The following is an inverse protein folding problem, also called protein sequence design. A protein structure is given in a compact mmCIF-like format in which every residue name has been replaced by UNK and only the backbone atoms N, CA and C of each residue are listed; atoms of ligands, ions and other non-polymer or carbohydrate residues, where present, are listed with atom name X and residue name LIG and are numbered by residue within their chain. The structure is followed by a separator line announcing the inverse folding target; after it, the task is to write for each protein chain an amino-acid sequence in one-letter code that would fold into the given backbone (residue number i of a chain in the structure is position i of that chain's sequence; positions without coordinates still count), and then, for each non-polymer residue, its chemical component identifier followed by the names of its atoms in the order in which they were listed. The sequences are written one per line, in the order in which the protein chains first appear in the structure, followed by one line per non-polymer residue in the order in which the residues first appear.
data_IF_923245021638
#
_entry.id   IF_923245021638
#
_cell.length_a   1.000
_cell.length_b   1.000
_cell.length_c   1.000
_cell.angle_alpha   90.00
_cell.angle_beta   90.00
_cell.angle_gamma   90.00
#
_symmetry.space_group_name_H-M   'P 1'
#
loop_
_entity.id
_entity.type
_entity.pdbx_description
1 polymer ?
#
# COMPACT_ATOMS: atom_id res chain seq x y z
N UNK A 1 -58.17 16.54 -24.70
CA UNK A 1 -56.27 16.85 -24.65
C UNK A 1 -56.36 17.19 -23.31
N UNK A 2 -57.55 17.31 -22.03
CA UNK A 2 -57.52 17.51 -20.87
C UNK A 2 -56.66 16.02 -19.76
N UNK A 3 -57.46 14.62 -20.68
CA UNK A 3 -57.05 13.38 -19.56
C UNK A 3 -55.82 13.31 -20.10
N UNK A 4 -54.68 13.68 -21.27
CA UNK A 4 -53.71 13.14 -21.86
C UNK A 4 -52.67 14.59 -20.98
N UNK A 5 -53.29 15.81 -20.43
CA UNK A 5 -51.94 15.85 -19.67
C UNK A 5 -51.97 15.91 -18.31
N UNK A 6 -53.28 15.63 -17.61
CA UNK A 6 -53.27 15.12 -16.13
C UNK A 6 -52.84 13.68 -15.92
N UNK A 7 -52.99 12.46 -17.27
CA UNK A 7 -52.21 11.58 -17.15
C UNK A 7 -50.24 11.65 -17.03
N UNK A 8 -50.45 12.64 -17.88
CA UNK A 8 -49.14 13.14 -17.94
C UNK A 8 -48.46 13.22 -16.58
N UNK A 9 -48.59 14.52 -15.89
CA UNK A 9 -48.30 15.25 -14.66
C UNK A 9 -48.19 14.01 -13.74
N UNK A 10 -49.52 12.75 -13.27
CA UNK A 10 -49.54 12.17 -12.29
C UNK A 10 -48.06 11.26 -12.35
N UNK A 11 -47.70 10.58 -14.22
CA UNK A 11 -46.52 9.93 -14.81
C UNK A 11 -45.27 10.38 -13.95
N UNK A 12 -45.32 11.64 -14.34
CA UNK A 12 -44.08 12.76 -13.82
C UNK A 12 -43.70 12.81 -12.34
N UNK A 13 -44.69 13.07 -11.92
CA UNK A 13 -44.87 12.77 -10.00
C UNK A 13 -44.41 11.67 -9.56
N UNK A 14 -44.99 10.42 -9.93
CA UNK A 14 -44.26 9.24 -9.37
C UNK A 14 -43.11 8.67 -10.02
N UNK A 15 -42.61 9.36 -11.40
CA UNK A 15 -41.12 9.29 -11.36
C UNK A 15 -40.17 9.91 -10.61
N UNK A 16 -40.76 11.41 -9.93
CA UNK A 16 -39.89 12.27 -9.29
C UNK A 16 -39.61 11.77 -7.83
N UNK A 17 -40.44 11.52 -7.35
CA UNK A 17 -41.00 10.55 -5.96
C UNK A 17 -39.90 9.11 -6.11
N UNK A 18 -39.90 8.61 -7.15
CA UNK A 18 -39.19 7.28 -6.83
C UNK A 18 -37.82 7.92 -7.24
N UNK A 19 -37.22 8.68 -7.89
CA UNK A 19 -36.24 9.31 -7.56
C UNK A 19 -35.69 10.05 -6.54
N UNK A 20 -36.41 10.87 -5.91
CA UNK A 20 -36.14 10.98 -4.75
C UNK A 20 -35.85 9.97 -3.69
N UNK A 21 -36.60 9.07 -3.55
CA UNK A 21 -36.77 7.98 -2.74
C UNK A 21 -35.12 6.86 -3.12
N UNK A 22 -35.06 6.94 -4.54
CA UNK A 22 -33.99 6.21 -4.77
C UNK A 22 -32.64 7.37 -3.97
N UNK A 23 -32.38 8.38 -4.25
CA UNK A 23 -31.60 8.87 -3.50
C UNK A 23 -31.62 8.68 -2.22
N UNK A 24 -32.73 8.99 -1.41
CA UNK A 24 -32.71 8.77 -0.11
C UNK A 24 -31.85 7.47 0.54
N UNK A 25 -32.34 6.28 -0.31
CA UNK A 25 -31.75 4.89 -0.54
C UNK A 25 -30.16 4.86 -0.35
N UNK A 26 -29.93 5.91 -1.31
CA UNK A 26 -28.46 5.98 -2.13
C UNK A 26 -27.81 6.59 -0.51
N UNK A 27 -27.93 7.51 0.18
CA UNK A 27 -27.68 8.19 0.89
C UNK A 27 -27.83 7.90 2.59
N UNK A 28 -28.44 7.03 2.92
CA UNK A 28 -28.81 6.08 3.63
C UNK A 28 -27.55 5.44 4.76
N UNK A 29 -27.00 6.28 5.79
CA UNK A 29 -25.80 6.29 6.72
C UNK A 29 -25.96 4.46 7.13
N UNK A 30 -25.20 4.25 7.41
CA UNK A 30 -24.81 2.65 7.52
C UNK A 30 -24.50 2.71 9.31
N UNK A 31 -24.90 2.02 10.54
CA UNK A 31 -24.03 2.14 11.52
C UNK A 31 -22.70 1.87 11.39
N UNK A 32 -21.61 2.49 12.52
CA UNK A 32 -20.06 2.79 11.94
C UNK A 32 -19.89 1.67 13.28
N UNK A 33 -18.63 0.77 13.08
CA UNK A 33 -17.92 0.05 13.77
C UNK A 33 -16.80 1.08 14.32
N UNK A 34 -16.63 1.36 15.11
CA UNK A 34 -15.58 2.47 15.81
C UNK A 34 -15.54 3.65 15.36
N UNK A 35 -16.62 4.05 15.03
CA UNK A 35 -17.07 5.41 14.40
C UNK A 35 -16.24 5.57 12.66
N UNK A 36 -15.65 4.41 12.11
CA UNK A 36 -14.85 4.58 11.32
C UNK A 36 -15.10 3.57 10.10
N UNK A 37 -15.66 2.50 10.64
CA UNK A 37 -16.12 1.57 9.21
C UNK A 37 -17.81 1.40 9.36
N UNK A 38 -18.32 1.36 7.80
CA UNK A 38 -19.40 1.39 7.97
C UNK A 38 -20.13 0.03 7.70
N UNK A 39 -20.82 -0.71 8.21
CA UNK A 39 -21.73 -1.93 8.48
C UNK A 39 -22.51 -2.05 7.37
N UNK A 40 -22.78 -3.27 6.77
CA UNK A 40 -23.75 -3.55 5.68
C UNK A 40 -24.82 -3.23 6.41
N UNK A 41 -25.49 -2.08 5.55
CA UNK A 41 -26.92 -1.65 5.85
C UNK A 41 -27.87 -2.49 5.19
N UNK A 42 -29.26 -2.31 5.22
CA UNK A 42 -30.40 -3.10 4.23
C UNK A 42 -30.29 -2.53 2.50
N UNK A 43 -29.87 -1.86 2.44
CA UNK A 43 -29.89 -1.03 0.91
C UNK A 43 -28.31 -1.36 0.12
N UNK A 44 -26.88 -2.15 1.03
CA UNK A 44 -26.03 -2.67 1.11
C UNK A 44 -26.25 -3.61 -0.70
N UNK A 45 -26.85 -4.54 -0.91
CA UNK A 45 -26.76 -5.00 -2.03
C UNK A 45 -27.42 -4.03 -3.28
N UNK A 46 -28.42 -3.61 -3.26
CA UNK A 46 -28.91 -3.07 -4.02
C UNK A 46 -27.81 -1.64 -4.59
N UNK A 47 -26.68 -1.11 -3.42
CA UNK A 47 -25.66 -0.36 -3.71
C UNK A 47 -24.30 -0.81 -4.48
N UNK A 48 -24.42 -2.01 -4.06
CA UNK A 48 -23.19 -3.24 -4.85
C UNK A 48 -23.59 -3.77 -6.22
N UNK A 49 -24.89 -4.06 -6.19
CA UNK A 49 -25.25 -3.78 -7.84
C UNK A 49 -25.00 -2.70 -8.76
N UNK A 50 -25.62 -1.65 -8.20
CA UNK A 50 -25.41 0.00 -8.99
C UNK A 50 -23.79 -0.22 -9.51
N UNK A 51 -23.02 0.05 -8.13
CA UNK A 51 -21.54 0.35 -7.83
C UNK A 51 -21.00 -0.70 -9.29
N UNK A 52 -21.19 -2.46 -8.92
CA UNK A 52 -20.62 -3.04 -9.91
C UNK A 52 -20.86 -3.14 -11.57
N UNK A 53 -21.96 -2.25 -11.92
CA UNK A 53 -22.63 -2.27 -13.20
C UNK A 53 -21.55 -1.12 -14.08
N UNK A 54 -21.89 0.03 -12.89
CA UNK A 54 -21.10 1.19 -13.52
C UNK A 54 -19.31 0.86 -13.61
N UNK A 55 -19.04 0.17 -12.44
CA UNK A 55 -17.56 -0.45 -11.94
C UNK A 55 -17.15 -0.70 -13.77
N UNK A 56 -17.70 -1.86 -14.19
CA UNK A 56 -17.74 -2.59 -15.10
C UNK A 56 -17.39 -1.69 -16.50
N UNK A 57 -18.64 -0.99 -16.56
CA UNK A 57 -18.83 -0.27 -17.76
C UNK A 57 -18.01 0.86 -17.72
N UNK A 58 -17.34 1.55 -17.19
CA UNK A 58 -16.21 2.49 -17.02
C UNK A 58 -15.42 1.62 -17.34
N UNK A 59 -14.97 0.28 -16.60
CA UNK A 59 -13.24 0.29 -17.02
C UNK A 59 -12.95 -0.25 -18.16
N UNK A 60 -14.22 -0.89 -19.08
CA UNK A 60 -14.15 -1.20 -20.00
C UNK A 60 -13.81 0.31 -21.29
N UNK A 61 -14.26 1.47 -21.23
CA UNK A 61 -13.95 2.30 -21.94
C UNK A 61 -12.42 3.09 -21.12
N UNK A 62 -12.37 2.69 -20.31
CA UNK A 62 -10.79 3.58 -19.75
C UNK A 62 -9.74 1.98 -20.12
N UNK A 63 -10.41 1.34 -19.65
CA UNK A 63 -8.86 0.54 -20.29
C UNK A 63 -8.62 -0.50 -21.51
N UNK A 64 -9.73 -0.55 -22.21
CA UNK A 64 -10.13 -0.97 -23.83
C UNK A 64 -8.90 -0.28 -24.69
N UNK A 65 -8.77 1.48 -24.31
CA UNK A 65 -8.68 2.40 -25.79
C UNK A 65 -7.17 3.05 -25.14
N UNK A 66 -6.87 2.62 -23.98
CA UNK A 66 -5.11 2.97 -23.83
C UNK A 66 -3.56 2.22 -24.37
N UNK A 67 -3.02 2.38 -24.76
CA UNK A 67 -1.96 1.50 -25.67
C UNK A 67 -0.76 2.24 -24.35
N UNK A 68 -1.33 1.39 -23.29
CA UNK A 68 0.10 1.47 -21.81
C UNK A 68 0.67 0.09 -22.25
N UNK A 69 1.20 -0.49 -23.24
CA UNK A 69 1.76 -1.84 -23.30
C UNK A 69 3.05 -1.75 -24.27
N UNK A 70 3.62 -0.71 -24.44
CA UNK A 70 4.39 -0.31 -25.68
C UNK A 70 5.91 -0.96 -24.51
N UNK A 71 7.00 -1.21 -25.30
CA UNK A 71 8.34 -1.24 -24.73
C UNK A 71 8.94 -0.35 -24.01
N UNK A 72 8.69 1.33 -24.82
CA UNK A 72 8.74 2.08 -24.35
C UNK A 72 7.83 2.46 -22.99
N UNK A 73 7.02 2.42 -23.07
CA UNK A 73 6.23 2.75 -22.13
C UNK A 73 6.30 2.12 -20.50
N UNK A 74 7.21 0.80 -20.81
CA UNK A 74 7.46 -0.30 -19.78
C UNK A 74 9.11 0.58 -19.60
N UNK A 75 9.94 0.97 -20.49
CA UNK A 75 10.94 1.33 -19.78
C UNK A 75 11.03 2.78 -19.32
N UNK A 76 10.00 3.88 -19.30
CA UNK A 76 9.31 5.16 -18.66
C UNK A 76 8.97 4.69 -17.12
N UNK A 77 8.39 3.52 -17.15
CA UNK A 77 7.22 3.04 -15.96
C UNK A 77 8.32 2.57 -15.13
N UNK A 78 9.24 1.51 -15.98
CA UNK A 78 10.38 0.73 -14.45
C UNK A 78 12.11 1.72 -14.58
N UNK A 79 11.89 2.78 -14.15
CA UNK A 79 13.43 3.65 -13.73
C UNK A 79 12.59 4.18 -12.52
N UNK A 80 13.88 4.55 -11.72
CA UNK A 80 13.11 5.78 -10.98
C UNK A 80 12.59 7.42 -11.54
N UNK A 81 11.99 7.41 -10.53
CA UNK A 81 10.76 8.56 -12.03
C UNK A 81 11.30 10.16 -11.26
N UNK A 82 10.99 11.08 -12.74
CA UNK A 82 10.71 12.87 -11.81
C UNK A 82 10.25 13.07 -10.77
N UNK A 83 10.65 13.82 -9.88
CA UNK A 83 9.85 14.32 -8.82
C UNK A 83 9.48 15.59 -9.09
N UNK A 84 8.44 15.68 -9.01
CA UNK A 84 7.18 16.83 -9.49
C UNK A 84 7.86 18.29 -8.63
N UNK A 85 7.25 19.38 -8.39
CA UNK A 85 7.96 20.51 -7.44
C UNK A 85 6.88 20.85 -6.07
N UNK A 86 6.05 19.59 -6.33
CA UNK A 86 5.37 19.31 -4.40
C UNK A 86 5.99 18.31 -4.09
N UNK A 87 6.10 19.16 -2.29
CA UNK A 87 7.05 18.70 -1.51
C UNK A 87 6.53 17.04 -0.78
N UNK A 88 5.29 16.62 -1.05
CA UNK A 88 4.89 15.49 -0.69
C UNK A 88 4.85 14.66 -2.31
N UNK A 89 5.58 14.93 -3.28
CA UNK A 89 6.30 14.25 -4.38
C UNK A 89 7.22 13.03 -3.41
N UNK A 90 6.85 11.86 -4.81
CA UNK A 90 7.42 10.64 -4.11
C UNK A 90 7.59 9.99 -5.21
N UNK A 91 8.63 8.86 -4.77
CA UNK A 91 9.14 7.58 -6.05
C UNK A 91 9.75 6.60 -4.34
N UNK A 92 8.90 5.66 -4.80
CA UNK A 92 9.42 4.54 -4.12
C UNK A 92 9.40 3.07 -4.47
N UNK A 93 10.59 2.29 -4.60
CA UNK A 93 10.57 0.94 -4.84
C UNK A 93 10.81 -0.13 -3.69
N UNK A 94 10.12 -1.14 -3.31
CA UNK A 94 10.18 -1.98 -2.21
C UNK A 94 10.33 -3.57 -2.69
N UNK A 95 10.76 -3.90 -2.39
CA UNK A 95 11.18 -5.61 -2.46
C UNK A 95 10.61 -6.35 -0.86
N UNK A 96 10.33 -7.44 -1.00
CA UNK A 96 9.95 -8.07 0.05
C UNK A 96 10.01 -9.75 -0.46
N UNK A 97 10.51 -10.53 0.46
CA UNK A 97 10.88 -11.69 0.08
C UNK A 97 11.17 -12.73 0.94
N UNK A 98 10.80 -14.36 0.71
CA UNK A 98 10.79 -15.06 1.20
C UNK A 98 11.25 -16.86 1.30
N UNK A 99 11.81 -17.75 1.88
CA UNK A 99 11.79 -19.13 1.15
C UNK A 99 11.13 -20.04 2.23
N UNK A 100 11.95 -21.35 2.01
CA UNK A 100 11.36 -22.01 3.06
C UNK A 100 12.26 -22.18 4.16
N UNK A 101 13.47 -22.00 3.66
CA UNK A 101 14.71 -22.05 5.15
C UNK A 101 14.02 -20.92 6.16
N UNK A 102 13.27 -20.65 5.93
CA UNK A 102 12.57 -19.32 6.59
C UNK A 102 13.37 -17.91 7.13
N UNK A 103 14.33 -17.67 5.82
CA UNK A 103 14.80 -16.42 5.50
C UNK A 103 13.87 -15.15 5.40
N UNK A 104 14.36 -13.98 5.08
CA UNK A 104 13.25 -12.97 4.91
C UNK A 104 13.94 -11.73 4.63
N UNK A 105 13.37 -10.78 3.70
CA UNK A 105 14.01 -9.81 3.14
C UNK A 105 13.24 -9.08 2.80
N UNK A 106 12.85 -7.29 3.95
CA UNK A 106 12.04 -6.70 3.15
C UNK A 106 13.11 -5.22 2.89
N UNK A 107 13.30 -4.85 1.51
CA UNK A 107 13.99 -3.17 1.61
C UNK A 107 12.86 -2.20 0.66
N UNK A 108 13.05 -1.23 1.28
CA UNK A 108 12.46 -0.12 1.13
C UNK A 108 13.11 0.97 0.91
N UNK A 109 13.03 1.81 -0.05
CA UNK A 109 13.88 2.97 -0.75
C UNK A 109 12.76 3.88 -1.26
N UNK A 110 12.90 4.97 -0.57
CA UNK A 110 11.48 6.31 -0.63
C UNK A 110 12.42 7.30 -1.38
N UNK A 111 12.59 8.28 -2.41
CA UNK A 111 13.41 9.10 -2.69
C UNK A 111 12.02 9.81 -2.35
N UNK A 112 12.90 11.31 -2.25
CA UNK A 112 12.14 12.80 -1.86
C UNK A 112 12.56 14.27 -2.66
N UNK A 113 12.04 14.75 -2.62
CA UNK A 113 12.65 16.05 -2.88
C UNK A 113 13.82 16.38 -2.28
N UNK A 114 15.13 16.94 -3.03
CA UNK A 114 16.43 17.93 -2.38
C UNK A 114 17.03 16.56 -1.59
N UNK A 115 16.87 15.86 -2.14
CA UNK A 115 17.96 14.30 -1.96
C UNK A 115 17.78 14.24 -0.99
N UNK A 116 16.50 13.91 -0.25
CA UNK A 116 15.98 13.30 0.86
C UNK A 116 15.76 11.66 0.56
N UNK A 117 16.29 11.04 1.19
CA UNK A 117 15.93 9.30 1.00
C UNK A 117 15.58 8.95 2.33
N UNK A 118 14.14 7.78 2.11
CA UNK A 118 13.69 7.41 3.17
C UNK A 118 13.98 5.73 3.30
N UNK A 119 15.06 5.19 4.02
CA UNK A 119 15.59 3.50 3.34
C UNK A 119 15.07 2.87 4.64
N UNK A 120 14.78 1.33 4.37
CA UNK A 120 14.79 0.41 5.47
C UNK A 120 15.03 -0.84 4.75
N UNK A 121 16.12 -1.53 5.60
CA UNK A 121 16.34 -3.01 5.43
C UNK A 121 16.43 -4.00 6.36
N UNK A 122 15.47 -4.81 6.39
CA UNK A 122 15.04 -5.65 7.68
C UNK A 122 15.38 -7.33 6.77
N UNK A 123 16.31 -7.61 7.06
CA UNK A 123 17.08 -8.99 6.62
C UNK A 123 17.07 -10.35 7.77
N UNK A 124 15.97 -11.00 7.76
CA UNK A 124 15.62 -12.41 9.19
C UNK A 124 16.55 -13.32 8.79
N UNK A 125 17.41 -13.87 9.42
CA UNK A 125 18.14 -15.06 8.90
C UNK A 125 17.97 -15.70 10.31
N UNK A 126 17.56 -17.51 10.18
CA UNK A 126 17.23 -17.83 11.39
C UNK A 126 18.74 -18.17 12.34
N UNK A 127 19.84 -18.36 12.27
CA UNK A 127 20.78 -17.95 13.23
C UNK A 127 21.40 -16.35 13.40
N UNK A 128 20.72 -15.74 12.94
CA UNK A 128 21.25 -14.26 13.26
C UNK A 128 20.40 -13.46 13.90
N UNK A 129 18.84 -13.52 13.96
CA UNK A 129 17.61 -13.28 14.29
C UNK A 129 16.80 -11.91 13.49
N UNK A 130 16.22 -11.10 13.83
CA UNK A 130 16.27 -10.05 12.76
C UNK A 130 17.06 -8.75 12.76
N UNK A 131 17.66 -8.62 11.77
CA UNK A 131 18.40 -7.73 11.11
C UNK A 131 17.73 -6.33 10.71
N UNK A 132 18.34 -5.25 11.54
CA UNK A 132 17.68 -4.24 10.53
C UNK A 132 18.28 -2.76 10.48
N UNK A 133 18.27 -1.91 9.73
CA UNK A 133 19.29 -0.34 9.56
C UNK A 133 18.82 0.28 10.65
N UNK A 134 20.26 0.36 10.65
CA UNK A 134 20.56 1.59 12.32
C UNK A 134 19.32 2.50 12.52
N UNK A 135 19.39 2.90 11.65
CA UNK A 135 18.91 4.58 11.52
C UNK A 135 17.19 4.04 11.61
N UNK A 136 16.57 3.14 11.99
CA UNK A 136 15.40 2.55 12.57
C UNK A 136 15.14 3.11 13.73
N UNK A 137 13.95 3.51 14.03
CA UNK A 137 12.61 3.56 13.45
C UNK A 137 12.69 4.40 12.76
N UNK A 138 13.51 5.72 12.26
CA UNK A 138 13.27 6.84 11.66
C UNK A 138 13.44 7.13 10.12
N UNK A 139 14.20 5.79 9.54
CA UNK A 139 14.44 5.81 8.15
C UNK A 139 15.18 6.64 7.32
N UNK A 140 15.27 7.83 7.96
CA UNK A 140 15.45 9.54 6.86
C UNK A 140 16.92 9.37 6.73
N UNK A 141 17.35 10.03 5.37
CA UNK A 141 18.73 10.01 5.12
C UNK A 141 18.88 11.34 3.87
N UNK A 142 20.10 11.77 4.66
CA UNK A 142 20.08 13.17 3.15
C UNK A 142 21.42 12.34 2.15
N UNK A 143 21.12 12.49 0.61
CA UNK A 143 21.98 12.69 -0.32
C UNK A 143 22.67 13.10 -0.90
N UNK A 144 21.89 14.83 -0.58
CA UNK A 144 22.49 16.21 -1.10
C UNK A 144 22.80 16.99 -0.05
N UNK A 145 23.35 18.33 -0.48
CA UNK A 145 22.78 18.91 0.34
C UNK A 145 21.51 20.25 0.81
N UNK A 146 20.58 19.73 -0.46
CA UNK A 146 19.37 20.31 -0.16
C UNK A 146 18.89 21.30 -1.63
N UNK A 147 20.26 20.99 -2.21
CA UNK A 147 20.08 21.45 -3.76
C UNK A 147 20.08 21.23 -5.15
N UNK A 148 20.04 20.10 -4.86
CA UNK A 148 20.05 18.47 -6.06
C UNK A 148 19.18 17.49 -5.45
N UNK A 149 18.61 17.10 -6.92
CA UNK A 149 17.46 16.02 -6.85
C UNK A 149 18.49 15.25 -7.01
N UNK A 150 17.99 14.10 -6.39
CA UNK A 150 18.47 12.35 -6.19
C UNK A 150 17.85 12.17 -7.96
N UNK A 151 18.47 11.44 -8.52
CA UNK A 151 18.24 10.66 -9.88
C UNK A 151 18.18 9.52 -9.90
N UNK A 152 18.23 8.43 -9.03
CA UNK A 152 18.64 7.11 -8.83
C UNK A 152 18.10 6.67 -7.36
N UNK A 153 17.62 5.36 -6.90
CA UNK A 153 17.43 4.90 -5.76
C UNK A 153 19.18 4.52 -5.08
N UNK A 154 19.75 5.69 -4.68
CA UNK A 154 21.28 5.26 -3.86
C UNK A 154 21.41 6.53 -3.12
N UNK A 155 22.31 5.74 -1.39
CA UNK A 155 22.74 6.38 -1.24
C UNK A 155 23.02 5.44 0.69
N UNK A 156 23.20 6.11 1.55
CA UNK A 156 23.64 5.31 2.68
C UNK A 156 24.14 3.52 2.68
N UNK A 157 24.67 3.57 1.70
CA UNK A 157 25.56 2.24 1.61
C UNK A 157 24.42 1.77 0.44
N UNK A 158 23.10 1.79 0.39
CA UNK A 158 22.08 1.24 -1.20
C UNK A 158 22.71 1.66 -2.39
N UNK A 159 22.52 0.71 -3.07
CA UNK A 159 22.09 1.24 -4.15
C UNK A 159 21.41 0.23 -5.28
N UNK A 160 19.89 0.78 -5.81
CA UNK A 160 18.93 -0.32 -6.35
C UNK A 160 18.74 0.14 -7.59
N UNK A 161 18.75 -0.61 -8.66
CA UNK A 161 18.17 -0.21 -10.08
C UNK A 161 18.04 -1.04 -11.16
N UNK A 162 17.01 -0.68 -12.00
CA UNK A 162 16.87 -1.39 -12.83
C UNK A 162 17.87 -2.18 -13.64
N UNK A 163 18.48 -3.43 -14.10
CA UNK A 163 19.39 -3.36 -15.38
C UNK A 163 18.65 -4.02 -16.62
N UNK A 164 17.16 -4.39 -16.39
CA UNK A 164 16.59 -4.57 -17.70
C UNK A 164 14.79 -4.20 -17.24
N UNK A 165 13.97 -3.67 -17.77
CA UNK A 165 13.07 -3.65 -17.85
C UNK A 165 12.33 -4.40 -17.02
N UNK A 166 11.28 -4.15 -16.68
CA UNK A 166 10.26 -5.45 -15.89
C UNK A 166 10.92 -6.78 -16.06
N UNK A 167 12.34 -7.42 -15.89
CA UNK A 167 12.71 -8.45 -15.63
C UNK A 167 14.21 -8.37 -14.48
N UNK A 168 14.79 -7.64 -14.34
CA UNK A 168 15.91 -7.46 -13.85
C UNK A 168 16.21 -6.46 -13.00
N UNK A 169 16.03 -6.71 -11.45
CA UNK A 169 16.93 -5.06 -10.60
C UNK A 169 17.89 -5.40 -9.82
N UNK A 170 18.94 -5.05 -9.41
CA UNK A 170 20.20 -5.17 -8.64
C UNK A 170 19.56 -4.51 -7.43
N UNK A 171 20.19 -4.71 -6.77
CA UNK A 171 19.45 -4.57 -5.42
C UNK A 171 21.42 -4.87 -4.50
N UNK A 172 21.75 -3.60 -4.18
CA UNK A 172 22.99 -3.71 -3.21
C UNK A 172 22.78 -2.88 -2.13
N UNK A 173 23.47 -2.91 -0.91
CA UNK A 173 23.33 -2.47 0.63
C UNK A 173 25.41 -2.93 0.70
N UNK A 174 25.82 -2.05 1.19
CA UNK A 174 26.81 -1.77 2.28
C UNK A 174 27.07 -1.05 3.31
N UNK A 175 27.20 -1.38 4.38
CA UNK A 175 26.63 -0.96 5.86
C UNK A 175 26.55 -2.03 6.86
N UNK A 176 26.56 -1.33 8.16
CA UNK A 176 26.11 -2.28 9.30
C UNK A 176 24.50 -2.11 9.44
N UNK A 177 24.33 -3.90 10.07
CA UNK A 177 22.68 -4.01 10.29
C UNK A 177 23.12 -3.87 11.85
N UNK A 178 22.03 -3.21 13.01
CA UNK A 178 21.73 -4.09 14.06
C UNK A 178 20.79 -5.07 14.49
N UNK A 179 20.76 -5.74 15.19
CA UNK A 179 19.84 -7.02 15.91
C UNK A 179 18.52 -6.04 16.20
N UNK A 180 17.07 -6.20 15.91
CA UNK A 180 16.31 -5.45 16.24
C UNK A 180 15.52 -5.58 17.49
N UNK A 181 15.78 -7.22 17.63
CA UNK A 181 15.19 -7.84 18.82
C UNK A 181 15.72 -7.79 20.02
N UNK A 182 17.06 -7.79 19.69
CA UNK A 182 18.23 -7.97 21.37
C UNK A 182 18.19 -6.42 21.84
N UNK A 183 18.09 -6.15 22.69
CA UNK A 183 18.26 -4.69 23.83
C UNK A 183 19.51 -4.48 23.77
N UNK A 184 20.08 -3.56 23.03
CA UNK A 184 21.46 -2.68 23.38
C UNK A 184 22.13 -4.16 21.92
N UNK A 185 21.79 -4.97 20.83
CA UNK A 185 22.31 -5.54 20.29
C UNK A 185 23.02 -5.65 19.39
N UNK A 186 24.35 -6.04 19.20
CA UNK A 186 25.60 -5.67 18.44
C UNK A 186 24.74 -5.23 17.01
N UNK A 187 26.17 -4.03 16.26
CA UNK A 187 26.26 -4.04 14.77
C UNK A 187 26.69 -4.90 14.16
N UNK A 188 26.35 -5.72 12.93
CA UNK A 188 27.33 -6.44 12.13
C UNK A 188 27.45 -5.47 10.87
N UNK A 189 28.61 -5.84 10.26
CA UNK A 189 28.67 -5.51 9.00
C UNK A 189 28.12 -6.83 8.05
N UNK A 190 27.37 -5.95 6.80
CA UNK A 190 26.41 -6.24 5.89
C UNK A 190 26.80 -6.06 4.67
N UNK A 191 26.94 -6.91 3.77
CA UNK A 191 27.32 -6.80 2.39
C UNK A 191 25.99 -7.17 1.56
N UNK A 192 25.08 -6.79 0.38
CA UNK A 192 24.38 -7.40 -0.29
C UNK A 192 24.47 -7.43 -1.55
N UNK A 193 24.79 -8.04 -2.55
CA UNK A 193 24.92 -8.52 -3.66
C UNK A 193 23.89 -9.47 -4.58
N UNK A 194 22.78 -8.89 -4.44
CA UNK A 194 21.46 -9.17 -4.85
C UNK A 194 20.90 -8.84 -6.20
N UNK A 195 19.88 -9.82 -7.06
CA UNK A 195 19.21 -9.58 -7.98
C UNK A 195 17.49 -9.89 -7.79
N UNK A 196 16.35 -9.18 -8.28
CA UNK A 196 15.43 -9.72 -8.46
C UNK A 196 14.99 -9.88 -9.60
N UNK A 197 14.72 -10.98 -10.32
CA UNK A 197 14.40 -11.71 -11.44
C UNK A 197 12.64 -11.72 -11.60
N UNK A 198 12.38 -11.57 -13.00
CA UNK A 198 10.60 -11.88 -12.69
C UNK A 198 10.53 -11.63 -14.69
N UNK A 199 9.59 -13.26 -15.20
CA UNK A 199 9.23 -13.17 -16.06
C UNK A 199 7.70 -13.01 -16.22
N UNK A 200 7.22 -12.47 -15.05
CA UNK A 200 5.62 -12.45 -15.07
C UNK A 200 5.62 -10.78 -15.63
N UNK A 201 3.67 -10.84 -15.58
CA UNK A 201 3.71 -9.30 -15.75
C UNK A 201 3.84 -8.65 -14.57
N UNK A 202 3.59 -7.55 -14.89
CA UNK A 202 2.87 -6.81 -13.46
C UNK A 202 1.45 -6.60 -13.09
N UNK A 203 0.82 -6.43 -12.09
CA UNK A 203 -0.06 -6.34 -11.22
C UNK A 203 -0.36 -4.51 -11.03
N UNK A 204 -1.22 -3.90 -11.68
CA UNK A 204 -1.22 -2.38 -11.98
C UNK A 204 -2.30 -2.38 -10.78
N UNK A 205 -2.46 -1.77 -9.87
CA UNK A 205 -3.45 -1.49 -8.81
C UNK A 205 -4.76 -0.59 -9.69
N UNK A 206 -4.24 0.47 -10.33
CA UNK A 206 -5.59 0.89 -11.07
C UNK A 206 -6.37 0.04 -12.06
N UNK A 207 -5.50 -0.70 -13.30
CA UNK A 207 -6.05 -1.36 -14.08
C UNK A 207 -6.58 -2.78 -13.44
N UNK A 208 -5.71 -3.72 -12.63
CA UNK A 208 -6.15 -4.60 -12.17
C UNK A 208 -6.88 -5.14 -11.16
N UNK A 209 -6.98 -4.85 -10.26
CA UNK A 209 -8.14 -5.29 -8.98
C UNK A 209 -9.56 -5.30 -9.45
N UNK A 210 -10.54 -6.27 -8.55
CA UNK A 210 -11.28 -6.65 -9.03
C UNK A 210 -12.31 -5.51 -8.59
N UNK A 211 -13.41 -5.35 -9.98
CA UNK A 211 -14.63 -4.41 -9.90
C UNK A 211 -15.41 -4.60 -8.48
N UNK A 212 -15.25 -6.46 -7.98
CA UNK A 212 -16.38 -6.72 -6.49
C UNK A 212 -15.70 -5.97 -5.51
N UNK A 213 -14.88 -5.99 -5.50
CA UNK A 213 -13.78 -5.67 -4.00
C UNK A 213 -13.91 -4.09 -3.77
N UNK A 214 -14.34 -3.37 -5.13
CA UNK A 214 -14.24 -1.90 -5.40
C UNK A 214 -15.66 -1.65 -5.15
N UNK A 215 -16.70 -2.59 -6.01
CA UNK A 215 -17.85 -2.24 -5.63
C UNK A 215 -18.25 -2.68 -4.11
N UNK A 216 -17.92 -3.73 -3.64
CA UNK A 216 -18.48 -3.81 -2.04
C UNK A 216 -17.65 -2.84 -1.00
N UNK A 217 -16.86 -1.97 -1.44
CA UNK A 217 -15.94 -1.26 -0.63
C UNK A 217 -16.75 0.52 -0.91
N UNK A 218 -17.35 0.68 -2.26
CA UNK A 218 -18.47 2.04 -2.19
C UNK A 218 -19.96 1.59 -1.88
N UNK A 219 -20.14 0.21 -1.84
CA UNK A 219 -21.58 -0.02 -1.33
C UNK A 219 -21.72 -0.12 0.46
N UNK A 220 -20.76 0.33 0.77
CA UNK A 220 -20.54 0.13 2.60
C UNK A 220 -20.59 2.02 3.09
N UNK A 221 -20.29 3.06 2.34
CA UNK A 221 -20.62 4.55 2.07
C UNK A 221 -21.70 4.75 2.16
N UNK A 222 -22.31 5.60 2.60
CA UNK A 222 -23.38 6.94 2.56
C UNK A 222 -22.90 7.67 0.97
N UNK A 223 -23.70 7.60 0.35
CA UNK A 223 -23.39 8.36 -1.46
C UNK A 223 -24.03 9.80 -1.19
N UNK A 224 -23.42 10.71 0.25
CA UNK A 224 -23.79 11.76 0.17
C UNK A 224 -22.80 12.69 -1.21
N UNK A 225 -23.01 14.17 -0.46
CA UNK A 225 -21.77 15.02 -1.33
C UNK A 225 -21.06 14.77 -1.15
N UNK A 226 -19.99 14.84 -0.03
CA UNK A 226 -18.50 14.50 0.22
C UNK A 226 -18.14 13.20 -0.72
N UNK A 227 -18.88 12.20 -0.83
CA UNK A 227 -18.70 10.85 -2.05
C UNK A 227 -18.84 11.09 -3.32
N UNK A 228 -19.92 12.44 -3.34
CA UNK A 228 -19.99 12.39 -4.87
C UNK A 228 -18.47 13.22 -5.46
N UNK A 229 -18.36 14.19 -4.50
CA UNK A 229 -17.08 14.83 -4.51
C UNK A 229 -15.54 14.10 -4.63
N UNK A 230 -15.50 13.14 -3.97
CA UNK A 230 -14.82 12.31 -4.22
C UNK A 230 -14.80 11.34 -5.15
N UNK A 231 -16.49 11.00 -6.04
CA UNK A 231 -15.76 10.46 -7.49
C UNK A 231 -15.65 10.85 -8.14
N UNK A 232 -15.88 12.32 -8.22
CA UNK A 232 -15.34 13.45 -9.44
C UNK A 232 -13.87 13.53 -9.81
N UNK A 233 -13.06 13.40 -8.27
CA UNK A 233 -11.61 13.65 -8.15
C UNK A 233 -11.14 12.35 -8.42
N UNK A 234 -11.51 11.09 -8.03
CA UNK A 234 -10.87 9.96 -8.59
C UNK A 234 -9.90 9.76 -9.70
N UNK A 235 -10.67 10.19 -10.97
CA UNK A 235 -9.44 10.00 -11.96
C UNK A 235 -8.37 10.81 -11.68
N UNK A 236 -8.27 12.18 -11.51
CA UNK A 236 -7.08 13.14 -11.11
C UNK A 236 -6.58 12.36 -10.28
N UNK A 237 -6.93 11.79 -8.85
CA UNK A 237 -5.75 10.70 -7.97
C UNK A 237 -5.05 10.03 -8.75
N UNK A 238 -5.99 9.28 -9.39
CA UNK A 238 -4.96 8.00 -10.25
C UNK A 238 -4.20 8.24 -11.20
N UNK A 239 -4.29 9.51 -11.61
CA UNK A 239 -3.53 9.91 -12.52
C UNK A 239 -2.15 11.05 -12.22
N UNK A 240 -2.11 11.16 -10.85
CA UNK A 240 -1.11 11.73 -10.12
C UNK A 240 -0.37 10.87 -9.34
N UNK A 241 -1.05 9.55 -9.68
CA UNK A 241 -0.45 7.86 -8.73
C UNK A 241 -0.38 6.71 -9.41
N UNK A 242 0.84 6.30 -9.63
CA UNK A 242 0.80 5.21 -10.18
C UNK A 242 1.37 4.07 -8.94
N UNK A 243 0.89 2.92 -8.67
CA UNK A 243 1.29 1.49 -8.12
C UNK A 243 1.41 0.41 -8.83
N UNK A 244 2.36 -0.38 -9.33
CA UNK A 244 2.04 -1.76 -9.70
C UNK A 244 3.10 -2.61 -8.79
N UNK A 245 3.06 -3.70 -8.84
CA UNK A 245 3.61 -5.19 -7.96
C UNK A 245 3.75 -6.03 -9.02
N UNK A 246 4.84 -6.50 -9.03
CA UNK A 246 5.64 -7.67 -9.91
C UNK A 246 5.97 -8.87 -8.92
N UNK A 247 5.64 -9.98 -9.01
CA UNK A 247 6.08 -11.72 -7.94
C UNK A 247 7.34 -11.82 -9.41
N UNK A 248 8.53 -12.31 -8.16
CA UNK A 248 9.61 -12.86 -9.10
C UNK A 248 10.42 -13.77 -8.10
N UNK A 249 11.78 -13.70 -7.80
CA UNK A 249 12.59 -14.36 -7.52
C UNK A 249 13.71 -13.36 -7.29
N UNK A 250 14.43 -13.20 -5.41
CA UNK A 250 15.61 -12.27 -5.30
C UNK A 250 16.77 -13.68 -5.31
N UNK A 251 17.56 -13.41 -5.93
CA UNK A 251 19.13 -14.88 -5.55
C UNK A 251 20.29 -13.41 -5.48
N UNK A 252 21.15 -14.03 -4.70
CA UNK A 252 22.78 -13.39 -4.88
C UNK A 252 23.42 -13.83 -3.83
N UNK A 253 24.02 -13.14 -3.02
CA UNK A 253 24.99 -13.13 -1.82
C UNK A 253 24.79 -12.49 -1.18
N UNK A 254 25.15 -12.83 0.39
CA UNK A 254 25.04 -11.82 1.52
C UNK A 254 25.80 -12.16 2.13
N UNK A 255 27.29 -10.96 2.36
CA UNK A 255 27.99 -10.95 3.55
C UNK A 255 27.29 -10.54 4.92
N UNK A 256 27.89 -11.02 5.86
CA UNK A 256 27.34 -11.00 7.66
C UNK A 256 29.01 -11.57 8.06
N UNK A 257 29.27 -9.90 8.68
CA UNK A 257 30.46 -10.73 8.76
C UNK A 257 31.64 -10.64 7.88
N UNK A 258 32.41 -11.93 8.21
CA UNK A 258 33.17 -12.85 7.41
C UNK A 258 32.22 -14.18 6.74
N UNK A 259 31.06 -14.13 7.30
CA UNK A 259 30.07 -15.70 6.65
C UNK A 259 29.42 -15.12 5.59
N UNK A 260 29.62 -15.55 4.28
CA UNK A 260 29.27 -15.55 2.83
C UNK A 260 27.61 -16.77 3.33
N UNK A 261 26.77 -16.06 2.69
CA UNK A 261 25.78 -16.55 2.58
C UNK A 261 24.74 -16.70 0.83
N UNK A 262 24.42 -17.52 0.82
CA UNK A 262 23.50 -18.08 -0.49
C UNK A 262 22.34 -17.49 -0.59
N UNK A 263 21.65 -16.35 -0.92
CA UNK A 263 19.86 -16.41 -0.92
C UNK A 263 19.40 -16.36 -2.18
N UNK A 264 18.23 -17.39 -2.24
CA UNK A 264 17.66 -17.49 -3.04
C UNK A 264 15.71 -17.56 -2.52
N UNK A 265 15.11 -16.30 -2.66
CA UNK A 265 13.66 -16.24 -2.18
C UNK A 265 13.11 -16.28 -3.30
N UNK A 266 11.41 -16.63 -2.95
CA UNK A 266 10.52 -15.99 -3.59
C UNK A 266 10.30 -14.53 -3.46
N UNK A 267 9.89 -13.85 -4.20
CA UNK A 267 10.05 -12.36 -3.90
C UNK A 267 8.53 -11.46 -4.50
N UNK A 268 8.64 -10.24 -4.32
CA UNK A 268 8.09 -9.08 -5.49
C UNK A 268 8.43 -8.08 -5.26
N UNK A 269 8.20 -7.49 -5.96
CA UNK A 269 8.85 -5.74 -5.98
C UNK A 269 7.72 -5.12 -6.26
N UNK A 270 7.71 -3.68 -5.11
CA UNK A 270 6.52 -2.61 -5.25
C UNK A 270 7.00 -1.41 -5.63
N UNK A 271 6.65 -1.26 -7.08
CA UNK A 271 7.10 0.82 -7.37
C UNK A 271 5.99 1.57 -7.31
N UNK A 272 5.87 2.36 -6.11
CA UNK A 272 4.70 3.08 -6.06
C UNK A 272 5.46 4.77 -5.98
N UNK A 273 4.58 5.57 -7.20
CA UNK A 273 5.04 6.62 -7.24
C UNK A 273 4.00 8.18 -7.87
N UNK A 274 4.30 9.11 -7.01
CA UNK A 274 3.30 10.08 -7.36
C UNK A 274 3.76 11.37 -7.36
N UNK A 275 2.35 12.53 -7.29
CA UNK A 275 3.13 13.90 -7.12
C UNK A 275 2.45 13.90 -5.65
N UNK A 276 1.69 13.40 -4.98
CA UNK A 276 1.01 13.51 -3.86
C UNK A 276 0.93 12.37 -2.92
N UNK A 277 2.02 12.25 -1.69
CA UNK A 277 1.59 11.14 -0.52
C UNK A 277 0.99 12.03 0.64
N UNK A 278 -0.57 11.63 0.88
CA UNK A 278 -0.96 12.17 2.05
C UNK A 278 -1.33 11.00 2.92
N UNK A 279 -0.10 10.47 3.55
CA UNK A 279 0.35 9.80 4.49
C UNK A 279 -0.50 10.23 6.18
N UNK A 280 -0.55 11.58 6.07
CA UNK A 280 -1.67 12.33 7.00
C UNK A 280 -3.13 12.02 7.24
N UNK A 281 -3.45 11.17 6.39
CA UNK A 281 -5.03 10.93 5.73
C UNK A 281 -5.48 9.94 6.07
N UNK A 282 -4.11 8.76 6.21
CA UNK A 282 -4.37 7.51 6.30
C UNK A 282 -4.92 6.65 7.77
N UNK A 283 -5.76 6.70 8.16
CA UNK A 283 -6.43 5.90 9.03
C UNK A 283 -5.53 4.68 9.58
N UNK A 284 -5.66 3.71 8.57
CA UNK A 284 -5.24 2.69 8.59
C UNK A 284 -5.26 1.82 7.68
N UNK A 285 -3.82 1.04 7.39
CA UNK A 285 -3.76 -0.10 6.68
C UNK A 285 -2.98 -1.36 7.06
N UNK A 286 -3.55 -2.36 6.43
CA UNK A 286 -2.99 -3.91 6.50
C UNK A 286 -2.13 -4.59 5.46
N UNK A 287 -1.09 -4.70 5.19
CA UNK A 287 -0.87 -5.33 3.58
C UNK A 287 -0.32 -6.92 4.16
N UNK A 288 -0.36 -7.85 3.60
CA UNK A 288 -0.07 -9.14 3.37
C UNK A 288 1.30 -9.56 2.16
N UNK A 289 1.97 -9.94 2.40
CA UNK A 289 2.95 -10.35 1.37
C UNK A 289 3.77 -11.62 1.91
N UNK A 290 2.72 -12.85 1.22
CA UNK A 290 2.94 -14.57 1.35
C UNK A 290 3.65 -15.22 0.23
N UNK A 291 4.60 -15.99 0.65
CA UNK A 291 5.16 -16.32 -0.40
C UNK A 291 5.25 -18.05 0.00
N UNK A 292 4.48 -19.18 -0.75
CA UNK A 292 4.35 -20.38 -0.24
C UNK A 292 5.08 -21.29 -1.23
N UNK A 293 5.29 -22.58 -0.50
CA UNK A 293 6.42 -23.30 -0.82
C UNK A 293 6.32 -24.09 -2.53
N UNK A 294 4.68 -24.48 -2.61
CA UNK A 294 4.70 -24.42 -4.34
C UNK A 294 4.84 -23.67 -5.13
N UNK A 295 5.12 -22.11 -4.67
CA UNK A 295 5.89 -21.30 -6.21
C UNK A 295 4.73 -20.43 -6.05
N UNK A 296 3.24 -20.26 -5.56
CA UNK A 296 2.52 -19.21 -5.58
C UNK A 296 2.28 -18.10 -4.46
N UNK A 297 2.87 -17.16 -5.06
CA UNK A 297 2.48 -16.05 -3.91
C UNK A 297 1.10 -15.38 -3.83
N UNK A 298 1.00 -14.60 -2.58
CA UNK A 298 -0.50 -14.04 -2.27
C UNK A 298 0.05 -12.33 -1.39
N UNK A 299 -0.89 -11.49 -2.65
CA UNK A 299 -0.55 -10.33 -1.74
C UNK A 299 -2.56 -10.01 -1.66
N UNK A 300 -2.47 -9.28 -0.18
CA UNK A 300 -3.96 -8.88 0.65
C UNK A 300 -3.33 -7.78 1.42
N UNK A 301 -4.34 -6.62 0.96
CA UNK A 301 -4.54 -5.67 1.46
C UNK A 301 -5.83 -5.22 1.87
N UNK A 302 -5.81 -4.46 3.06
CA UNK A 302 -7.07 -3.40 3.80
C UNK A 302 -6.98 -2.35 3.95
N UNK A 303 -7.17 -1.40 3.05
CA UNK A 303 -7.09 0.22 3.47
C UNK A 303 -8.30 0.98 3.55
N UNK A 304 -7.73 1.89 4.70
CA UNK A 304 -8.77 2.84 5.18
C UNK A 304 -7.91 4.26 5.73
N UNK A 305 -9.03 5.21 4.76
CA UNK A 305 -8.45 6.64 4.86
C UNK A 305 -10.36 7.42 4.24
N UNK A 306 -10.73 7.56 5.48
CA UNK A 306 -12.40 7.71 5.40
C UNK A 306 -12.01 9.41 5.06
N UNK A 307 -11.65 10.13 5.61
CA UNK A 307 -11.49 11.48 5.36
C UNK A 307 -11.12 11.95 3.81
N UNK A 308 -10.56 10.84 3.36
CA UNK A 308 -10.04 11.37 1.44
C UNK A 308 -10.92 10.50 0.48
N UNK A 309 -11.16 9.22 0.80
CA UNK A 309 -11.37 8.08 -0.12
C UNK A 309 -12.22 7.03 0.55
N UNK A 310 -12.21 5.97 1.03
CA UNK A 310 -13.21 5.01 1.29
C UNK A 310 -12.49 4.21 2.86
N UNK A 311 -14.00 4.25 3.57
CA UNK A 311 -13.29 3.68 4.94
C UNK A 311 -12.61 2.40 5.10
N UNK A 312 -13.11 0.95 4.08
CA UNK A 312 -12.47 -0.13 3.93
C UNK A 312 -12.13 -0.46 2.41
N UNK A 313 -11.05 -0.42 1.63
CA UNK A 313 -10.74 -1.34 0.43
C UNK A 313 -9.94 -2.12 0.30
N UNK A 314 -10.19 -3.31 0.04
CA UNK A 314 -9.82 -4.62 0.22
C UNK A 314 -9.05 -4.62 -1.72
N UNK A 315 -7.68 -5.04 -1.79
CA UNK A 315 -6.82 -5.14 -2.36
C UNK A 315 -6.32 -6.22 -2.28
N UNK A 316 -5.56 -6.41 -3.55
CA UNK A 316 -4.63 -7.58 -3.66
C UNK A 316 -4.89 -8.57 -4.99
N UNK A 317 -4.46 -9.93 -5.21
CA UNK A 317 -4.26 -10.93 -5.86
C UNK A 317 -2.88 -12.20 -5.25
N UNK A 318 -3.51 -13.22 -6.23
CA UNK A 318 -2.84 -14.26 -6.20
C UNK A 318 -2.23 -14.60 -7.41
N UNK A 319 -0.64 -14.82 -7.17
CA UNK A 319 -0.30 -14.96 -8.02
C UNK A 319 0.57 -16.39 -8.42
N UNK A 320 0.16 -16.94 -9.49
CA UNK A 320 0.31 -18.55 -9.37
C UNK A 320 2.12 -18.51 -9.47
N UNK A 321 2.63 -19.95 -9.53
CA UNK A 321 4.23 -20.52 -9.74
C UNK A 321 4.30 -20.00 -11.28
N UNK A 322 3.44 -19.91 -12.71
CA UNK A 322 3.39 -19.71 -13.22
C UNK A 322 3.55 -18.18 -13.59
N UNK A 323 3.61 -16.74 -12.84
CA UNK A 323 3.54 -15.78 -13.15
C UNK A 323 2.10 -15.19 -13.29
N UNK A 324 0.44 -15.94 -13.43
CA UNK A 324 0.13 -15.55 -13.85
C UNK A 324 -1.10 -14.89 -12.41
N UNK A 325 -1.38 -13.81 -12.46
CA UNK A 325 -2.17 -12.83 -11.20
C UNK A 325 -3.75 -12.98 -11.75
N UNK A 326 -4.51 -13.22 -10.22
CA UNK A 326 -5.85 -13.88 -10.56
C UNK A 326 -6.29 -12.60 -9.32
N UNK A 327 -6.93 -11.58 -9.29
CA UNK A 327 -7.38 -10.15 -8.49
C UNK A 327 -8.34 -11.18 -7.50
N UNK A 328 -8.09 -10.22 -6.08
CA UNK A 328 -8.72 -10.68 -5.25
C UNK A 328 -10.54 -10.27 -5.34
N UNK A 329 -11.45 -11.37 -5.46
CA UNK A 329 -12.75 -10.80 -5.82
C UNK A 329 -13.45 -10.11 -4.41
N UNK A 330 -13.27 -11.35 -3.04
CA UNK A 330 -13.78 -10.65 -1.73
C UNK A 330 -12.29 -11.80 -0.84
N UNK A 331 -12.93 -10.71 0.39
CA UNK A 331 -11.94 -11.48 1.61
C UNK A 331 -12.63 -10.91 2.77
N UNK A 332 -12.42 -11.76 3.82
CA UNK A 332 -13.52 -11.54 5.41
C UNK A 332 -12.37 -10.77 5.82
N UNK A 333 -10.85 -10.39 5.76
CA UNK A 333 -10.21 -9.73 6.58
C UNK A 333 -10.74 -8.16 7.06
N UNK A 334 -11.28 -8.12 8.16
CA UNK A 334 -11.57 -6.73 8.17
C UNK A 334 -10.72 -5.79 9.50
N UNK A 335 -10.25 -4.80 9.11
CA UNK A 335 -9.29 -4.21 9.86
C UNK A 335 -9.72 -3.56 11.51
N UNK A 336 -11.02 -3.53 11.35
CA UNK A 336 -11.75 -3.81 12.78
C UNK A 336 -11.66 -4.80 13.75
N UNK A 337 -11.34 -5.66 13.25
CA UNK A 337 -11.41 -7.08 13.91
C UNK A 337 -9.55 -7.52 14.27
N UNK A 338 -9.02 -6.79 13.64
CA UNK A 338 -7.34 -7.65 13.89
C UNK A 338 -6.54 -6.26 14.29
N UNK A 339 -6.28 -5.70 15.34
CA UNK A 339 -5.23 -4.89 15.77
C UNK A 339 -6.29 -3.63 16.07
N UNK A 340 -7.29 -3.35 15.53
CA UNK A 340 -7.73 -1.63 16.06
C UNK A 340 -7.16 -0.65 16.95
N UNK A 341 -7.02 -1.36 17.97
CA UNK A 341 -6.39 -0.62 19.22
C UNK A 341 -5.10 0.08 19.14
N UNK A 342 -4.08 -0.21 17.52
CA UNK A 342 -2.87 0.05 17.89
C UNK A 342 -1.86 -1.10 18.32
N UNK A 343 -2.46 -2.38 18.50
CA UNK A 343 -1.44 -3.61 18.21
C UNK A 343 -1.52 -4.62 17.38
N UNK A 344 -0.96 -4.73 16.38
CA UNK A 344 -1.07 -5.70 15.67
C UNK A 344 -1.43 -7.43 16.34
N UNK A 345 -2.24 -7.77 15.85
CA UNK A 345 -2.21 -9.79 16.54
C UNK A 345 -0.71 -10.10 15.88
N UNK A 346 -0.51 -11.29 17.08
CA UNK A 346 0.09 -12.57 16.46
C UNK A 346 -0.44 -13.49 15.57
N UNK A 347 -1.54 -13.86 15.92
CA UNK A 347 -2.22 -15.07 14.61
C UNK A 347 -3.10 -14.52 14.16
N UNK A 348 -3.41 -14.57 12.51
CA UNK A 348 -4.40 -13.92 12.13
C UNK A 348 -5.23 -15.68 11.45
N UNK A 349 -5.97 -15.83 10.82
CA UNK A 349 -6.86 -16.40 9.82
C UNK A 349 -7.57 -15.99 9.21
N UNK A 350 -7.95 -15.68 8.13
CA UNK A 350 -9.05 -14.86 6.83
C UNK A 350 -9.28 -16.03 5.71
N UNK A 351 -9.95 -15.88 4.72
CA UNK A 351 -10.67 -16.22 3.88
C UNK A 351 -10.10 -15.15 2.38
N UNK A 352 -9.87 -15.63 1.77
CA UNK A 352 -9.28 -14.70 0.27
C UNK A 352 -10.55 -15.58 -0.76
N UNK A 353 -11.00 -14.93 -1.81
CA UNK A 353 -11.64 -15.70 -3.18
C UNK A 353 -10.84 -14.97 -4.03
N UNK A 354 -11.08 -15.56 -4.91
CA UNK A 354 -10.50 -15.17 -6.37
C UNK A 354 -12.05 -15.53 -7.56
N UNK A 355 -11.69 -14.94 -8.43
CA UNK A 355 -13.19 -15.79 -9.44
C UNK A 355 -12.60 -17.60 -9.52
N UNK A 356 -11.63 -18.03 -9.34
CA UNK A 356 -11.58 -19.53 -9.52
C UNK A 356 -11.43 -20.11 -8.28
N UNK A 357 -10.70 -19.36 -7.33
CA UNK A 357 -10.63 -20.29 -5.92
C UNK A 357 -10.76 -19.59 -4.45
N UNK A 358 -11.15 -20.24 -3.56
CA UNK A 358 -11.05 -20.10 -2.12
C UNK A 358 -9.73 -20.41 -1.20
N UNK A 359 -9.38 -19.55 -0.88
CA UNK A 359 -7.72 -19.65 0.07
C UNK A 359 -8.19 -19.40 1.27
N UNK A 360 -8.08 -20.41 2.55
CA UNK A 360 -8.05 -20.52 4.03
C UNK A 360 -6.24 -19.71 4.33
N UNK A 361 -6.27 -18.62 4.82
CA UNK A 361 -5.20 -18.14 5.00
C UNK A 361 -4.70 -17.84 6.76
N UNK A 362 -3.81 -18.78 7.03
CA UNK A 362 -3.60 -18.74 8.69
C UNK A 362 -1.87 -18.03 8.92
N UNK A 363 -2.00 -17.42 9.70
CA UNK A 363 -0.37 -16.30 9.72
C UNK A 363 -0.21 -16.43 11.51
N UNK A 364 1.13 -16.83 11.46
CA UNK A 364 1.95 -16.51 13.09
C UNK A 364 2.84 -15.81 12.75
N UNK A 365 3.11 -14.79 13.25
CA UNK A 365 4.13 -13.66 13.54
C UNK A 365 5.16 -14.92 14.45
N UNK A 366 6.68 -13.84 13.71
CA UNK A 366 7.71 -15.06 14.49
C UNK A 366 8.49 -13.67 14.93
N UNK A 367 8.56 -12.53 14.09
CA UNK A 367 9.53 -11.27 14.78
C UNK A 367 8.33 -9.68 14.69
N UNK A 368 8.67 -8.92 14.66
CA UNK A 368 7.94 -8.19 14.26
C UNK A 368 9.34 -6.08 14.63
N UNK A 369 9.24 -5.54 13.55
CA UNK A 369 9.80 -4.21 13.68
C UNK A 369 8.85 -3.41 14.12
N UNK A 370 9.04 -1.40 14.45
CA UNK A 370 8.85 -0.50 13.90
C UNK A 370 9.52 0.20 13.10
N UNK A 371 8.46 1.01 12.56
CA UNK A 371 8.99 2.09 11.85
C UNK A 371 8.43 3.21 11.74
N UNK A 372 8.38 4.37 11.61
CA UNK A 372 7.75 5.68 11.07
C UNK A 372 7.98 5.95 9.58
N UNK A 373 6.72 6.76 9.07
CA UNK A 373 6.48 6.90 7.60
C UNK A 373 6.16 8.20 7.49
N UNK A 374 6.95 9.41 7.07
CA UNK A 374 6.42 10.83 6.82
C UNK A 374 7.37 10.87 7.21
N UNK A 375 7.47 12.97 7.37
CA UNK A 375 8.54 13.80 7.65
C UNK A 375 8.02 13.90 9.16
N UNK A 376 7.42 13.93 9.65
CA UNK A 376 6.68 14.33 10.93
C UNK A 376 6.20 12.91 12.10
N UNK A 377 6.47 12.29 10.93
CA UNK A 377 6.36 10.39 11.71
C UNK A 377 4.49 10.05 11.73
N UNK A 378 3.62 10.92 10.41
CA UNK A 378 2.58 10.73 10.30
C UNK A 378 1.54 9.30 10.59
N UNK A 379 2.81 8.43 10.35
CA UNK A 379 2.43 7.00 10.66
C UNK A 379 3.13 5.98 11.21
N UNK A 380 2.66 4.81 12.20
CA UNK A 380 3.52 3.83 12.31
C UNK A 380 3.44 2.59 11.92
N UNK A 381 4.12 1.82 11.65
CA UNK A 381 4.46 0.67 10.76
C UNK A 381 4.69 -0.60 11.85
N UNK A 382 4.11 -1.68 11.81
CA UNK A 382 4.43 -2.91 12.43
C UNK A 382 4.91 -3.05 11.19
N UNK A 383 5.72 -3.82 11.06
CA UNK A 383 6.56 -4.81 10.05
C UNK A 383 6.70 -6.30 10.75
N UNK A 384 5.99 -7.42 10.61
CA UNK A 384 5.93 -8.44 11.33
C UNK A 384 6.32 -9.50 9.99
N UNK A 385 7.40 -10.29 10.43
CA UNK A 385 7.85 -11.58 9.79
C UNK A 385 7.18 -12.97 10.67
N UNK A 386 6.66 -13.38 9.16
CA UNK A 386 5.55 -14.15 9.62
C UNK A 386 6.02 -15.28 9.39
N UNK A 387 5.56 -16.61 9.89
CA UNK A 387 4.66 -17.97 9.32
C UNK A 387 3.17 -18.11 8.55
N UNK A 388 3.26 -19.15 7.57
CA UNK A 388 1.84 -19.33 7.39
C UNK A 388 1.72 -20.32 6.48
N UNK A 389 0.30 -20.87 6.09
CA UNK A 389 -0.15 -21.67 6.14
C UNK A 389 -1.76 -21.53 5.03
N UNK A 390 -1.84 -21.67 3.70
CA UNK A 390 -2.76 -21.38 2.86
C UNK A 390 -3.46 -22.51 1.84
N UNK A 391 -4.43 -23.11 2.27
CA UNK A 391 -4.90 -24.00 2.27
C UNK A 391 -3.64 -25.55 2.30
N UNK A 392 -3.32 -25.62 3.23
CA UNK A 392 -2.51 -26.38 3.69
C UNK A 392 -1.02 -26.45 3.19
N UNK A 393 -0.86 -25.63 2.64
CA UNK A 393 0.64 -25.12 1.38
C UNK A 393 0.84 -24.32 2.71
N UNK A 394 2.90 -24.71 3.21
CA UNK A 394 3.44 -24.21 3.95
C UNK A 394 4.00 -22.94 3.47
N UNK A 395 4.37 -21.92 4.27
CA UNK A 395 4.79 -20.38 3.88
C UNK A 395 5.54 -19.67 4.54
N UNK A 396 6.05 -18.46 4.09
CA UNK A 396 6.32 -17.40 4.80
C UNK A 396 6.08 -15.89 4.25
N UNK A 397 6.48 -14.99 4.84
CA UNK A 397 5.52 -13.83 4.35
C UNK A 397 6.28 -12.60 5.49
N UNK A 398 5.76 -11.49 4.83
CA UNK A 398 5.62 -10.16 5.24
C UNK A 398 4.53 -9.55 5.64
N UNK A 399 4.12 -8.76 7.07
CA UNK A 399 3.14 -8.35 7.12
C UNK A 399 3.13 -6.41 7.36
N UNK A 400 2.70 -5.58 6.77
CA UNK A 400 2.39 -4.53 7.59
C UNK A 400 1.39 -3.96 8.02
N UNK A 401 1.27 -3.62 9.14
CA UNK A 401 0.42 -2.88 9.80
C UNK A 401 0.59 -1.10 9.87
N UNK A 402 -0.19 -0.49 9.50
CA UNK A 402 0.54 0.95 9.15
C UNK A 402 -1.14 1.90 10.03
N UNK A 403 -0.92 2.49 11.17
CA UNK A 403 -1.50 3.07 11.61
C UNK A 403 -1.30 4.30 11.64
N UNK A 404 -2.06 5.40 11.94
CA UNK A 404 -2.36 6.78 12.37
C UNK A 404 -1.65 7.10 13.55
N UNK A 405 -0.27 8.12 13.18
CA UNK A 405 0.49 8.29 14.50
C UNK A 405 0.02 10.30 14.98
N UNK A 406 -0.08 10.46 16.29
CA UNK A 406 -0.40 11.78 16.17
C UNK A 406 0.98 12.13 17.26
N UNK A 407 2.32 11.68 17.79
CA UNK A 407 3.01 12.07 18.62
C UNK A 407 4.08 12.76 17.74
N UNK A 408 4.38 13.05 16.29
CA UNK A 408 5.18 13.48 15.99
C UNK A 408 6.86 13.09 15.60
N UNK A 409 7.71 13.49 15.25
CA UNK A 409 8.85 13.03 15.18
C UNK A 409 9.39 13.92 16.73
N UNK A 410 9.99 13.03 17.28
CA UNK A 410 10.53 13.77 18.42
C UNK A 410 11.63 14.96 18.13
N UNK A 411 11.82 15.81 19.32
CA UNK A 411 12.38 17.26 18.50
C UNK A 411 13.86 16.83 18.67
N UNK A 412 14.59 15.42 19.74
CA UNK A 412 16.10 15.74 19.83
C UNK A 412 16.61 15.14 18.19
N UNK A 413 15.71 14.14 17.64
CA UNK A 413 15.89 13.89 16.43
C UNK A 413 15.75 14.75 15.31
N UNK A 414 15.18 15.57 15.62
CA UNK A 414 14.75 16.82 14.40
C UNK A 414 15.78 17.88 14.78
N UNK A 415 16.66 17.87 15.94
CA UNK A 415 17.67 18.99 16.19
C UNK A 415 18.85 18.59 15.08
N UNK A 416 19.14 17.54 15.24
CA UNK A 416 20.65 16.95 14.32
C UNK A 416 19.77 16.89 12.63
N UNK A 417 19.09 17.21 12.29
CA UNK A 417 18.43 16.96 10.38
C UNK A 417 18.95 18.58 10.25
N UNK A 418 19.76 18.90 9.20
CA UNK A 418 20.05 20.04 8.58
C UNK A 418 19.18 20.50 8.34
N UNK A 419 19.70 22.27 8.81
CA UNK A 419 18.73 23.30 8.37
C UNK A 419 17.79 23.71 7.51
N UNK A 420 18.24 22.90 6.64
CA UNK A 420 17.17 22.83 4.75
C UNK A 420 16.13 22.13 5.35
N UNK A 421 16.06 20.89 5.44
CA UNK A 421 15.41 19.99 5.72
C UNK A 421 14.18 20.12 7.15
N UNK A 422 15.11 20.80 8.11
CA UNK A 422 13.98 21.20 9.18
C UNK A 422 12.94 22.53 8.65
N UNK A 423 13.55 23.37 7.72
CA UNK A 423 12.20 24.20 6.97
C UNK A 423 11.32 23.24 6.20
N UNK A 424 11.86 22.40 5.35
CA UNK A 424 10.67 21.93 4.34
C UNK A 424 10.20 20.83 5.81
N UNK A 425 10.29 20.60 6.59
CA UNK A 425 9.10 19.76 7.75
C UNK A 425 8.75 20.73 8.04
N UNK A 426 8.32 21.99 8.89
CA UNK A 426 8.03 22.62 8.87
C UNK A 426 6.88 23.14 8.55
N UNK A 427 7.13 23.27 6.90
CA UNK A 427 6.56 23.42 5.85
C UNK A 427 5.08 22.56 5.33
N UNK A 428 5.90 20.95 5.73
CA UNK A 428 4.99 20.02 5.46
C UNK A 428 3.95 19.68 6.25
N UNK A 429 4.62 20.24 7.70
CA UNK A 429 3.73 19.87 8.53
C UNK A 429 2.28 21.12 8.27
N UNK A 430 2.78 22.33 8.02
CA UNK A 430 1.48 23.62 7.79
C UNK A 430 0.99 22.63 6.98
N UNK A 431 0.98 22.08 6.00
CA UNK A 431 0.18 21.57 4.63
C UNK A 431 -0.61 20.43 5.21
N UNK A 432 0.21 19.34 6.29
CA UNK A 432 -0.72 18.66 6.52
C UNK A 432 -2.03 18.88 7.86
N UNK A 433 -1.66 20.10 8.58
CA UNK A 433 -2.33 20.90 9.60
C UNK A 433 -3.65 21.59 8.73
N UNK A 434 -3.25 21.70 7.29
CA UNK A 434 -4.41 22.45 6.74
C UNK A 434 -5.52 21.51 6.40
N UNK A 435 -4.87 20.20 6.29
CA UNK A 435 -5.47 18.68 5.49
C UNK A 435 -6.88 18.25 6.91
N UNK A 436 -5.92 18.73 8.01
CA UNK A 436 -6.86 18.40 9.09
C UNK A 436 -8.11 19.44 10.01
N UNK A 437 -7.93 20.69 9.06
CA UNK A 437 -8.66 21.96 9.78
C UNK A 437 -9.95 21.56 8.98
N UNK A 438 -10.16 21.43 7.88
CA UNK A 438 -11.00 21.22 6.70
C UNK A 438 -12.34 20.35 7.33
N UNK A 439 -11.40 19.15 7.98
CA UNK A 439 -12.42 17.75 9.22
C UNK A 439 -13.12 18.51 10.30
N UNK A 440 -12.78 19.71 10.86
CA UNK A 440 -13.67 20.77 12.02
C UNK A 440 -14.32 21.45 11.03
N UNK A 441 -15.06 21.73 10.64
CA UNK A 441 -16.52 22.22 9.95
C UNK A 441 -16.88 21.15 9.39
N UNK A 442 -17.47 20.38 10.39
CA UNK A 442 -19.28 19.51 10.40
C UNK A 442 -19.94 20.86 9.89
N UNK A 443 -20.23 21.20 8.22
CA UNK A 443 -20.94 21.83 8.01
C UNK A 443 -22.79 21.35 8.26
N UNK A 444 -23.11 21.63 9.66
CA UNK A 444 -23.91 21.75 9.87
C UNK A 444 -25.24 22.86 8.54
N UNK A 445 -25.63 22.08 8.08
CA UNK A 445 -26.86 22.30 7.40
C UNK A 445 -27.70 21.70 6.80
#
# INVERSE_FOLDING_TARGET
MADIVVASFGTFGVFFGLLILVFLILRHRSSLIFGIYPRKSLFYHFKYALALVVLKRLRHRFYHNSEKHSEEFMQQLDKPQVLSDNPKSYDVVSFMAANAKGQKLMISLERRRRGVNRAALYLWLPEYGLLASPNLPDMLYFTTNGDEESSEFKGNGFHIYPQESMKLWCIKYEGELKQASVENGGLVKVKLDLEFHSETSHFDYNRDLSPSVIADSIAREAWNESFYMMLKSVDTILEKRTHYEQSGFITGDIRVDDKLLALRMSGLRDHSFGTERCLSTINRYVYFALFLEDGTSMVVGNLSQPSFFLSSLKVGYICSKKGEYKPITKCNFELYSYGEKGVPPKHQNFIVHTDTGKYFVQIKVEDSAIRYVGGNWESKVYNQFVSCTVNGVQGQGITEYLYRYNGGRPEEVCKTDPEWYQRIRKFERSLSNYENTDDTEAFFF
#
